data_IF_012527166662
#
_entry.id   IF_012527166662
#
_cell.length_a   1.000
_cell.length_b   1.000
_cell.length_c   1.000
_cell.angle_alpha   90.00
_cell.angle_beta   90.00
_cell.angle_gamma   90.00
#
_symmetry.space_group_name_H-M   'P 1'
#
loop_
_entity.id
_entity.type
_entity.pdbx_description
1 polymer ?
#
# COMPACT_ATOMS: atom_id res chain seq x y z
N UNK A 1 -21.81 -7.89 41.57
CA UNK A 1 -21.19 -8.43 40.12
C UNK A 1 -20.98 -7.16 39.63
N UNK A 2 -19.91 -6.36 39.50
CA UNK A 2 -19.61 -5.31 38.61
C UNK A 2 -19.27 -5.57 37.26
N UNK A 3 -20.42 -4.73 36.73
CA UNK A 3 -20.51 -5.09 35.05
C UNK A 3 -18.75 -4.00 34.80
N UNK A 4 -17.72 -5.18 33.75
CA UNK A 4 -16.62 -4.58 33.01
C UNK A 4 -17.22 -3.48 31.95
N UNK A 5 -16.45 -1.96 32.20
CA UNK A 5 -16.53 -1.19 31.29
C UNK A 5 -15.55 -1.27 30.26
N UNK A 6 -16.29 -1.98 29.26
CA UNK A 6 -15.40 -2.11 27.86
C UNK A 6 -14.82 -0.92 27.36
N UNK A 7 -13.35 -0.92 27.82
CA UNK A 7 -12.81 0.59 27.15
C UNK A 7 -13.44 0.76 25.54
N UNK A 8 -13.97 1.64 25.20
CA UNK A 8 -14.10 2.10 23.66
C UNK A 8 -12.49 2.53 23.24
N UNK A 9 -12.38 1.82 22.21
CA UNK A 9 -10.66 1.97 21.33
C UNK A 9 -11.32 3.72 20.95
N UNK A 10 -10.44 4.35 21.83
CA UNK A 10 -9.99 5.43 21.74
C UNK A 10 -9.38 5.92 20.20
N UNK A 11 -9.20 5.60 19.40
CA UNK A 11 -9.22 5.84 18.18
C UNK A 11 -9.81 7.40 17.03
N UNK A 12 -8.85 8.39 17.30
CA UNK A 12 -9.53 9.39 16.56
C UNK A 12 -9.61 9.28 15.20
N UNK A 13 -10.11 9.62 14.08
CA UNK A 13 -10.20 9.45 13.18
C UNK A 13 -9.01 9.52 12.17
N UNK A 14 -8.10 10.83 12.76
CA UNK A 14 -6.87 10.94 12.71
C UNK A 14 -6.12 9.90 12.76
N UNK A 15 -5.57 9.38 13.60
CA UNK A 15 -5.39 8.03 14.46
C UNK A 15 -5.34 6.96 13.25
N UNK A 16 -6.40 6.64 13.11
CA UNK A 16 -7.24 5.12 11.89
C UNK A 16 -6.85 5.83 10.38
N UNK A 17 -6.54 7.37 9.98
CA UNK A 17 -6.38 7.69 8.46
C UNK A 17 -4.68 7.35 8.51
N UNK A 18 -3.96 7.68 9.75
CA UNK A 18 -2.26 7.55 9.83
C UNK A 18 -1.90 6.16 9.65
N UNK A 19 -2.69 5.92 10.39
CA UNK A 19 -2.94 3.86 10.41
C UNK A 19 -3.13 3.50 8.69
N UNK A 20 -4.09 3.75 8.30
CA UNK A 20 -4.60 3.67 7.01
C UNK A 20 -3.40 3.66 6.03
N UNK A 21 -3.08 5.40 5.98
CA UNK A 21 -1.90 5.93 5.54
C UNK A 21 -0.63 5.00 5.44
N UNK A 22 -0.20 4.37 6.69
CA UNK A 22 1.01 3.66 6.80
C UNK A 22 0.73 2.55 6.09
N UNK A 23 0.47 1.79 6.30
CA UNK A 23 -0.40 0.48 5.90
C UNK A 23 -0.22 0.41 4.07
N UNK A 24 -0.60 1.69 3.38
CA UNK A 24 -1.06 1.75 2.25
C UNK A 24 0.55 1.98 2.06
N UNK A 25 1.44 2.54 2.64
CA UNK A 25 2.46 2.93 1.98
C UNK A 25 3.36 1.70 2.37
N UNK A 26 3.39 0.97 3.13
CA UNK A 26 4.18 -0.55 3.75
C UNK A 26 3.81 -1.49 2.52
N UNK A 27 2.57 -1.53 2.00
CA UNK A 27 1.93 -2.22 1.11
C UNK A 27 2.27 -1.92 -0.45
N UNK A 28 2.47 -0.61 -0.59
CA UNK A 28 3.22 0.04 -1.84
C UNK A 28 4.95 -0.65 -1.96
N UNK A 29 5.27 -0.65 -0.64
CA UNK A 29 7.05 -1.16 -0.52
C UNK A 29 7.21 -2.07 -0.96
N UNK A 30 6.24 -2.96 -0.37
CA UNK A 30 6.22 -4.77 -0.92
C UNK A 30 6.62 -4.87 -2.25
N UNK A 31 4.94 -3.92 -3.13
CA UNK A 31 4.97 -4.17 -4.32
C UNK A 31 6.36 -4.05 -4.58
N UNK A 32 6.50 -2.71 -4.82
CA UNK A 32 8.06 -2.52 -5.60
C UNK A 32 8.93 -3.36 -5.62
N UNK A 33 9.58 -3.91 -3.83
CA UNK A 33 10.45 -5.05 -3.68
C UNK A 33 9.94 -6.14 -4.81
N UNK A 34 9.23 -6.98 -4.45
CA UNK A 34 8.59 -7.99 -5.58
C UNK A 34 8.66 -7.21 -6.99
N UNK A 35 8.51 -6.24 -7.61
CA UNK A 35 8.92 -6.27 -8.92
C UNK A 35 10.17 -5.64 -9.61
N UNK A 36 10.99 -5.11 -8.41
CA UNK A 36 12.03 -5.14 -8.37
C UNK A 36 13.28 -6.80 -8.69
N UNK A 37 12.65 -7.48 -7.52
CA UNK A 37 13.05 -8.92 -7.73
C UNK A 37 12.98 -9.81 -8.88
N UNK A 38 11.55 -9.44 -9.35
CA UNK A 38 10.78 -9.99 -10.48
C UNK A 38 11.91 -9.59 -11.89
N UNK A 39 11.92 -8.23 -11.89
CA UNK A 39 12.90 -7.30 -12.94
C UNK A 39 14.10 -8.33 -13.12
N UNK A 40 14.88 -8.44 -11.84
CA UNK A 40 16.26 -9.23 -12.02
C UNK A 40 16.18 -10.65 -12.42
N UNK A 41 14.96 -11.53 -11.87
CA UNK A 41 15.16 -12.63 -12.62
C UNK A 41 14.53 -12.65 -13.67
N UNK A 42 13.72 -11.85 -14.49
CA UNK A 42 13.62 -11.46 -15.74
C UNK A 42 14.95 -11.19 -16.71
N UNK A 43 16.01 -10.17 -16.24
CA UNK A 43 16.84 -9.78 -17.12
C UNK A 43 18.29 -11.24 -17.65
N UNK A 44 17.49 -12.27 -16.81
CA UNK A 44 18.19 -13.33 -17.11
C UNK A 44 17.41 -14.58 -17.62
N UNK A 45 16.29 -14.51 -18.21
CA UNK A 45 15.83 -15.08 -18.95
C UNK A 45 14.55 -14.48 -20.13
N UNK A 46 15.26 -14.39 -21.27
CA UNK A 46 14.59 -14.37 -22.47
C UNK A 46 13.86 -14.53 -23.03
N UNK A 47 12.80 -14.73 -23.39
CA UNK A 47 11.24 -15.45 -24.46
C UNK A 47 10.43 -14.37 -24.31
N UNK A 48 9.13 -15.12 -24.77
CA UNK A 48 7.38 -14.73 -24.83
C UNK A 48 7.08 -14.02 -23.62
N UNK A 49 7.47 -15.63 -22.63
CA UNK A 49 6.94 -15.21 -21.61
C UNK A 49 7.91 -14.41 -20.74
N UNK A 50 8.92 -13.66 -20.96
CA UNK A 50 9.22 -12.75 -20.30
C UNK A 50 8.76 -11.30 -20.51
N UNK A 51 7.89 -11.23 -21.59
CA UNK A 51 6.89 -9.80 -21.64
C UNK A 51 6.07 -9.68 -21.17
N UNK A 52 5.62 -10.58 -21.16
CA UNK A 52 4.28 -11.10 -20.03
C UNK A 52 4.16 -10.84 -18.84
N UNK A 53 5.31 -11.11 -18.68
CA UNK A 53 6.05 -10.73 -16.62
C UNK A 53 6.23 -9.81 -16.71
N UNK A 54 6.93 -9.08 -17.60
CA UNK A 54 7.33 -7.59 -17.27
C UNK A 54 5.71 -7.03 -17.68
N UNK A 55 5.04 -6.80 -18.53
CA UNK A 55 3.90 -6.28 -18.47
C UNK A 55 3.12 -6.24 -17.33
N UNK A 56 2.86 -7.94 -16.99
CA UNK A 56 2.07 -7.98 -15.56
C UNK A 56 2.57 -7.02 -14.14
N UNK A 57 4.25 -7.07 -13.90
CA UNK A 57 4.97 -6.58 -12.97
C UNK A 57 4.46 -4.97 -13.20
N UNK A 58 4.64 -4.32 -14.63
CA UNK A 58 4.15 -2.60 -14.53
C UNK A 58 3.03 -2.53 -14.37
N UNK A 59 1.77 -3.60 -14.45
CA UNK A 59 0.41 -3.11 -14.23
C UNK A 59 0.40 -3.31 -12.62
N UNK A 60 1.01 -4.38 -11.80
CA UNK A 60 1.26 -4.66 -10.54
C UNK A 60 1.79 -2.73 -9.69
N UNK A 61 2.65 -2.70 -10.07
CA UNK A 61 2.92 -1.18 -9.69
C UNK A 61 2.30 -0.26 -9.77
N UNK A 62 1.72 -0.03 -11.14
CA UNK A 62 1.09 0.77 -11.32
C UNK A 62 -0.33 1.13 -10.82
N UNK A 63 -1.01 0.24 -10.13
CA UNK A 63 -1.79 -0.07 -9.55
C UNK A 63 -1.22 0.09 -7.67
N UNK A 64 -0.33 -0.41 -7.44
CA UNK A 64 0.36 0.05 -6.13
C UNK A 64 0.38 1.32 -5.83
N UNK A 65 1.23 1.95 -6.75
CA UNK A 65 1.18 3.89 -7.15
C UNK A 65 -0.19 4.27 -6.70
N UNK A 66 -1.13 3.88 -7.73
CA UNK A 66 -2.33 4.55 -7.31
C UNK A 66 -3.11 4.40 -5.72
N UNK A 67 -2.97 2.89 -5.38
CA UNK A 67 -3.28 3.24 -4.27
C UNK A 67 -2.55 4.04 -3.16
N UNK A 68 -1.55 4.07 -3.14
CA UNK A 68 -0.82 4.75 -2.40
C UNK A 68 -0.93 5.99 -2.23
N UNK A 69 -1.39 6.90 -3.61
CA UNK A 69 -1.21 8.14 -3.92
C UNK A 69 -3.12 8.59 -3.24
N UNK A 70 -3.94 7.83 -3.32
CA UNK A 70 -5.32 7.50 -3.28
C UNK A 70 -5.02 7.86 -1.24
N UNK A 71 -4.40 6.88 -0.90
CA UNK A 71 -4.37 7.11 0.66
C UNK A 71 -3.54 8.34 0.78
N UNK A 72 -2.42 8.48 0.51
CA UNK A 72 -1.97 10.24 0.60
C UNK A 72 -3.03 10.94 0.43
N UNK A 73 -3.73 11.44 -0.56
CA UNK A 73 -4.71 12.16 -0.63
C UNK A 73 -5.82 12.44 0.24
N UNK A 74 -6.65 11.45 1.01
CA UNK A 74 -7.28 11.59 2.21
C UNK A 74 -6.50 11.95 3.48
N UNK A 75 -5.29 10.95 3.68
CA UNK A 75 -4.59 11.64 4.39
C UNK A 75 -4.47 13.56 4.45
N UNK A 76 -3.92 14.28 3.31
CA UNK A 76 -4.00 15.63 3.04
C UNK A 76 -5.20 15.93 3.46
N UNK A 77 -5.74 15.79 3.14
CA UNK A 77 -7.48 16.50 2.82
C UNK A 77 -7.94 16.50 4.81
N UNK A 78 -7.50 15.43 5.10
CA UNK A 78 -7.81 14.79 7.37
C UNK A 78 -6.71 16.45 7.72
N UNK A 79 -5.82 16.15 7.18
CA UNK A 79 -4.57 17.14 8.16
C UNK A 79 -5.05 18.77 7.46
N UNK A 80 -5.52 19.35 6.04
CA UNK A 80 -5.76 20.18 6.21
C UNK A 80 -7.42 20.71 6.94
N UNK A 81 -8.35 19.57 7.34
CA UNK A 81 -9.27 20.13 8.09
C UNK A 81 -9.38 19.67 9.28
N UNK A 82 -8.02 19.55 10.15
CA UNK A 82 -7.84 19.62 11.54
C UNK A 82 -6.76 20.48 11.79
#
# INVERSE_FOLDING_TARGET
>A
MAKSKAAKPNGTPRNETLMALRNELEAFGEALDRTRDRAVELEGRPGVRQQEDIHRAIVEIARSVDSARRAVDRALKIAKNT
#
